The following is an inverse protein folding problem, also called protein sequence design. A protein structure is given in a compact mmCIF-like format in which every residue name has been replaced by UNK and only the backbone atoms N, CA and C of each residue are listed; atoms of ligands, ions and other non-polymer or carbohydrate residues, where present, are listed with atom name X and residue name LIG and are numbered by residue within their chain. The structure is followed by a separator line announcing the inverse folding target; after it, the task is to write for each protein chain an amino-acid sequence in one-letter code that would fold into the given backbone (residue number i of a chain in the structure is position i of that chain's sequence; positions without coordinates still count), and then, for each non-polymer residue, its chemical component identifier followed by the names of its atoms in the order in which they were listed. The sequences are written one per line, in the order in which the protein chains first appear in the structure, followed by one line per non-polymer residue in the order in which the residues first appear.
data_IF_625542136057
#
_entry.id   IF_625542136057
#
_cell.length_a   1.000
_cell.length_b   1.000
_cell.length_c   1.000
_cell.angle_alpha   90.00
_cell.angle_beta   90.00
_cell.angle_gamma   90.00
#
_symmetry.space_group_name_H-M   'P 1'
#
loop_
_entity.id
_entity.type
_entity.pdbx_description
1 polymer ?
#
# COMPACT_ATOMS: atom_id res chain seq x y z
N UNK A 1 8.83 -7.31 -4.60
CA UNK A 1 9.74 -8.69 -5.76
C UNK A 1 9.73 -9.61 -4.08
N UNK A 2 10.41 -9.44 -3.04
CA UNK A 2 10.43 -10.72 -2.40
C UNK A 2 9.50 -11.57 -1.65
N UNK A 3 8.34 -10.56 -1.13
CA UNK A 3 6.79 -10.99 -1.01
C UNK A 3 6.33 -12.17 -2.53
N UNK A 4 6.32 -11.98 -3.41
CA UNK A 4 6.11 -12.21 -4.97
C UNK A 4 6.82 -13.36 -4.94
N UNK A 5 8.25 -13.54 -4.52
CA UNK A 5 9.02 -14.63 -4.43
C UNK A 5 8.60 -16.26 -3.75
N UNK A 6 8.43 -15.21 -2.61
CA UNK A 6 8.36 -16.07 -1.79
C UNK A 6 6.97 -16.60 -1.28
N UNK A 7 5.85 -16.07 -2.03
CA UNK A 7 4.45 -16.42 -2.23
C UNK A 7 4.64 -17.62 -3.46
N UNK A 8 5.71 -18.34 -3.91
CA UNK A 8 5.53 -19.44 -4.64
C UNK A 8 5.81 -20.31 -3.60
N UNK A 9 7.04 -20.18 -2.37
CA UNK A 9 6.76 -21.10 -1.37
C UNK A 9 5.68 -21.10 -0.76
N UNK A 10 4.40 -20.00 -0.03
CA UNK A 10 3.39 -19.94 0.67
C UNK A 10 2.60 -21.06 -0.52
N UNK A 11 2.32 -20.46 -1.73
CA UNK A 11 1.31 -21.61 -2.57
C UNK A 11 1.64 -22.62 -2.87
N UNK A 12 2.77 -22.90 -3.25
CA UNK A 12 3.38 -23.92 -3.68
C UNK A 12 3.29 -25.04 -2.57
N UNK A 13 4.00 -24.58 -1.13
CA UNK A 13 4.29 -25.03 -0.59
C UNK A 13 3.22 -26.23 0.46
N UNK A 14 1.83 -25.62 0.14
CA UNK A 14 0.82 -25.80 0.72
C UNK A 14 0.25 -27.21 -0.08
N UNK A 15 0.87 -27.17 -1.03
CA UNK A 15 0.31 -28.59 -2.07
C UNK A 15 1.10 -29.57 -1.22
N UNK A 16 1.71 -29.95 -0.05
CA UNK A 16 2.29 -30.33 0.86
C UNK A 16 3.17 -31.89 0.41
N UNK A 17 3.24 -31.97 -0.81
CA UNK A 17 4.24 -33.29 -1.10
C UNK A 17 4.25 -32.73 -2.73
N UNK A 18 5.73 -33.45 -2.71
CA UNK A 18 6.03 -33.17 -4.00
C UNK A 18 6.09 -34.69 -4.70
N UNK A 19 6.10 -35.81 -4.12
CA UNK A 19 6.61 -37.28 -4.30
C UNK A 19 5.66 -37.87 -5.77
N UNK A 20 4.85 -37.25 -6.43
CA UNK A 20 4.17 -37.77 -7.36
C UNK A 20 4.21 -37.13 -8.15
N UNK A 21 4.11 -37.46 -9.72
CA UNK A 21 3.60 -36.99 -11.10
C UNK A 21 2.27 -36.09 -10.45
N UNK A 22 1.25 -36.53 -10.16
CA UNK A 22 0.10 -35.75 -10.13
C UNK A 22 0.68 -34.34 -8.67
N UNK A 23 1.36 -34.76 -7.86
CA UNK A 23 1.31 -33.34 -6.45
C UNK A 23 2.34 -32.76 -7.11
N UNK A 24 3.36 -32.72 -8.52
CA UNK A 24 4.10 -32.10 -8.90
C UNK A 24 3.91 -30.82 -10.14
N UNK A 25 2.85 -32.26 -10.76
CA UNK A 25 1.85 -31.07 -11.98
C UNK A 25 0.88 -30.50 -11.29
N UNK A 26 0.17 -30.85 -10.12
CA UNK A 26 -0.50 -29.61 -9.46
C UNK A 26 0.47 -28.61 -8.78
N UNK A 27 1.52 -28.96 -7.91
CA UNK A 27 2.22 -27.61 -7.30
C UNK A 27 2.61 -26.65 -8.80
N UNK A 28 2.96 -27.34 -9.83
CA UNK A 28 3.63 -26.58 -10.94
C UNK A 28 2.08 -25.72 -11.58
N UNK A 29 0.92 -26.11 -11.31
CA UNK A 29 -0.16 -25.63 -11.75
C UNK A 29 -0.43 -24.12 -10.47
N UNK A 30 -0.53 -24.92 -9.78
CA UNK A 30 -0.22 -23.52 -8.75
C UNK A 30 0.72 -22.29 -8.17
N UNK A 31 1.73 -22.88 -8.80
CA UNK A 31 2.70 -22.14 -9.32
C UNK A 31 2.44 -20.60 -10.17
N UNK A 32 1.69 -21.11 -11.39
CA UNK A 32 1.52 -20.86 -12.59
C UNK A 32 0.31 -19.73 -12.31
N UNK A 33 -0.55 -20.23 -11.77
CA UNK A 33 -1.54 -19.31 -10.85
C UNK A 33 -1.16 -17.80 -10.35
N UNK A 34 -0.56 -18.93 -9.54
CA UNK A 34 0.25 -17.71 -8.22
C UNK A 34 0.81 -16.65 -9.26
N UNK A 35 1.58 -16.86 -9.68
CA UNK A 35 2.43 -15.61 -11.16
C UNK A 35 1.10 -14.54 -11.91
N UNK A 36 0.56 -16.16 -12.43
CA UNK A 36 -0.33 -15.28 -14.03
C UNK A 36 -1.34 -14.21 -12.85
N UNK A 37 -2.09 -14.53 -11.70
CA UNK A 37 -2.63 -13.60 -10.88
C UNK A 37 -2.04 -12.57 -10.36
N UNK A 38 -0.80 -12.45 -10.08
CA UNK A 38 0.04 -11.49 -9.74
C UNK A 38 0.19 -10.64 -10.80
N UNK A 39 0.39 -10.89 -11.97
CA UNK A 39 0.94 -10.30 -13.30
C UNK A 39 0.15 -10.04 -13.51
N UNK A 40 -0.89 -9.91 -13.89
CA UNK A 40 -2.71 -9.48 -14.26
C UNK A 40 -2.81 -8.39 -13.53
N UNK A 41 -2.82 -8.56 -12.14
CA UNK A 41 -3.18 -7.70 -11.45
C UNK A 41 -2.16 -6.28 -11.30
N UNK A 42 -0.99 -6.41 -11.40
CA UNK A 42 0.11 -5.81 -11.57
C UNK A 42 -0.32 -4.71 -13.09
N UNK A 43 -0.50 -5.59 -14.25
CA UNK A 43 -0.29 -4.36 -15.24
C UNK A 43 -2.09 -4.06 -15.18
N UNK A 44 -3.15 -4.40 -14.59
CA UNK A 44 -4.29 -3.72 -14.65
C UNK A 44 -3.91 -2.65 -13.75
N UNK A 45 -3.70 -2.79 -12.05
CA UNK A 45 -3.90 -1.67 -11.82
C UNK A 45 -2.89 -0.66 -12.28
N UNK A 46 -1.75 -1.06 -12.99
CA UNK A 46 -0.99 -0.16 -13.70
C UNK A 46 -1.82 1.01 -14.44
N UNK A 47 -2.28 0.06 -15.46
CA UNK A 47 -3.04 0.84 -16.50
C UNK A 47 -4.05 1.50 -15.96
N UNK A 48 -5.07 1.18 -14.84
CA UNK A 48 -6.06 1.80 -14.30
C UNK A 48 -5.78 2.55 -13.37
N UNK A 49 -4.87 3.02 -12.77
CA UNK A 49 -4.15 4.52 -12.46
C UNK A 49 -3.36 5.14 -13.43
N UNK A 50 -3.09 4.60 -14.59
CA UNK A 50 -2.44 5.79 -15.64
C UNK A 50 -3.57 6.57 -16.16
N UNK A 51 -5.29 5.74 -16.65
CA UNK A 51 -6.07 6.67 -16.54
C UNK A 51 -6.92 7.13 -15.82
N UNK A 52 -6.69 6.72 -14.22
CA UNK A 52 -7.40 7.82 -13.38
C UNK A 52 -6.34 9.07 -13.34
N UNK A 53 -5.48 8.26 -13.34
CA UNK A 53 -4.80 9.59 -12.32
C UNK A 53 -3.51 10.33 -13.69
N UNK A 54 -3.73 10.05 -14.64
CA UNK A 54 -2.95 10.86 -15.53
C UNK A 54 -1.69 9.98 -15.74
N UNK A 55 -1.49 9.28 -14.81
CA UNK A 55 0.08 8.84 -14.71
C UNK A 55 0.22 7.47 -14.01
N UNK A 56 1.14 6.00 -14.08
CA UNK A 56 1.27 5.13 -13.52
C UNK A 56 1.84 5.53 -12.32
N UNK A 57 0.77 4.96 -10.65
CA UNK A 57 1.38 4.72 -9.94
C UNK A 57 2.09 3.79 -9.37
N UNK A 58 3.02 4.04 -8.80
CA UNK A 58 4.30 2.57 -9.06
C UNK A 58 4.47 2.23 -7.30
N UNK A 59 3.33 2.78 -6.39
CA UNK A 59 3.39 2.05 -5.27
C UNK A 59 2.08 1.47 -5.31
N UNK A 60 0.82 2.02 -5.66
CA UNK A 60 -0.02 1.53 -6.17
C UNK A 60 -0.12 -0.26 -6.86
N UNK A 61 1.14 0.53 -8.38
CA UNK A 61 0.97 -0.65 -9.03
C UNK A 61 1.88 -2.00 -8.36
N UNK A 62 2.73 -1.87 -7.70
CA UNK A 62 2.99 -2.83 -6.48
C UNK A 62 2.30 -3.18 -5.55
N UNK A 63 1.57 -2.55 -4.89
CA UNK A 63 -0.06 -3.22 -3.97
C UNK A 63 -0.61 -3.98 -5.33
N UNK A 64 -0.97 -3.73 -6.23
CA UNK A 64 -1.33 -4.19 -7.26
C UNK A 64 -0.83 -6.11 -7.32
N UNK A 65 0.07 -6.28 -7.11
CA UNK A 65 0.85 -7.54 -7.21
C UNK A 65 0.62 -8.49 -6.30
N UNK A 66 0.89 -7.38 -5.24
CA UNK A 66 0.12 -8.60 -3.64
C UNK A 66 -1.49 -8.84 -4.02
N UNK A 67 -2.08 -7.83 -4.23
CA UNK A 67 -3.32 -7.93 -4.58
C UNK A 67 -3.93 -8.96 -5.18
N UNK A 68 -3.72 -9.30 -6.55
CA UNK A 68 -3.27 -10.64 -7.55
C UNK A 68 -2.94 -12.21 -6.59
N UNK A 69 -1.71 -11.96 -5.49
CA UNK A 69 -1.29 -12.91 -5.17
C UNK A 69 -2.26 -13.10 -4.03
N UNK A 70 -2.90 -12.27 -3.23
CA UNK A 70 -3.93 -12.65 -1.88
C UNK A 70 -5.28 -13.26 -3.07
N UNK A 71 -5.69 -12.53 -3.59
CA UNK A 71 -6.90 -12.95 -4.46
C UNK A 71 -6.70 -14.35 -4.91
N UNK A 72 -5.34 -14.80 -5.45
CA UNK A 72 -5.41 -16.23 -6.10
C UNK A 72 -5.37 -16.93 -4.98
N UNK A 73 -4.79 -16.74 -3.81
CA UNK A 73 -4.11 -18.07 -2.59
C UNK A 73 -5.15 -18.75 -2.59
N UNK A 74 -6.69 -18.94 -2.41
CA UNK A 74 -7.78 -19.00 -1.72
C UNK A 74 -8.07 -20.23 -3.13
N UNK A 75 -7.66 -19.95 -4.04
CA UNK A 75 -8.39 -20.91 -5.15
C UNK A 75 -7.21 -21.25 -6.26
N UNK A 76 -5.76 -21.25 -6.21
CA UNK A 76 -4.57 -21.35 -6.78
C UNK A 76 -4.47 -22.89 -7.28
N UNK A 77 -5.11 -23.74 -6.27
CA UNK A 77 -4.92 -25.36 -6.53
C UNK A 77 -6.30 -25.88 -6.96
N UNK A 78 -7.40 -24.88 -7.22
CA UNK A 78 -8.99 -25.25 -7.80
C UNK A 78 -9.29 -24.33 -8.68
N UNK A 79 -8.81 -23.64 -9.29
CA UNK A 79 -9.09 -22.69 -10.71
C UNK A 79 -8.06 -22.98 -12.07
N UNK A 80 -8.78 -22.69 -13.13
CA UNK A 80 -7.92 -22.92 -14.07
C UNK A 80 -7.51 -21.42 -14.25
N UNK A 81 -6.21 -21.78 -15.38
CA UNK A 81 -5.65 -20.73 -16.11
C UNK A 81 -6.46 -19.82 -16.29
N UNK A 82 -7.89 -19.56 -16.86
CA UNK A 82 -8.52 -18.79 -17.26
C UNK A 82 -9.12 -18.22 -16.00
N UNK A 83 -9.62 -18.96 -15.01
CA UNK A 83 -10.18 -18.46 -13.88
C UNK A 83 -9.03 -18.20 -13.06
N UNK A 84 -7.75 -17.85 -12.83
CA UNK A 84 -6.68 -17.12 -12.37
C UNK A 84 -6.37 -15.92 -12.90
N UNK A 85 -6.52 -15.67 -14.33
CA UNK A 85 -6.27 -14.49 -15.10
C UNK A 85 -7.78 -13.55 -14.47
N UNK A 86 -9.12 -13.72 -14.51
CA UNK A 86 -10.31 -12.91 -13.75
C UNK A 86 -9.61 -12.58 -12.46
N UNK A 87 -9.50 -13.46 -11.78
CA UNK A 87 -9.10 -12.92 -10.05
C UNK A 87 -8.16 -12.08 -10.45
N UNK A 88 -7.32 -12.24 -10.78
CA UNK A 88 -6.10 -10.93 -10.71
C UNK A 88 -6.54 -9.87 -11.09
N UNK A 89 -7.52 -9.77 -12.70
CA UNK A 89 -7.97 -8.81 -13.47
C UNK A 89 -8.81 -8.06 -12.66
N UNK A 90 -10.08 -8.59 -11.34
CA UNK A 90 -10.58 -8.32 -10.89
C UNK A 90 -9.84 -7.49 -9.44
N UNK A 91 -8.74 -8.13 -9.02
CA UNK A 91 -8.11 -7.74 -8.18
C UNK A 91 -7.50 -6.58 -8.64
N UNK A 92 -6.83 -5.98 -9.68
CA UNK A 92 -5.92 -5.07 -9.78
C UNK A 92 -7.09 -3.96 -9.70
N UNK A 93 -8.34 -3.67 -10.04
CA UNK A 93 -9.23 -2.79 -9.84
C UNK A 93 -9.55 -2.37 -8.44
N UNK A 94 -9.69 -3.65 -7.90
CA UNK A 94 -10.34 -3.55 -6.61
C UNK A 94 -9.41 -3.35 -5.51
N UNK A 95 -7.81 -3.23 -5.44
CA UNK A 95 -6.73 -2.91 -4.81
C UNK A 95 -6.91 -1.48 -5.03
N UNK A 96 -7.10 -0.75 -5.87
CA UNK A 96 -7.14 1.15 -6.08
C UNK A 96 -9.04 1.30 -5.18
N UNK A 97 -9.87 0.56 -5.65
CA UNK A 97 -11.03 1.32 -5.65
C UNK A 97 -11.34 1.04 -3.90
N UNK A 98 -10.56 -0.07 -3.15
CA UNK A 98 -10.39 -0.19 -2.06
C UNK A 98 -9.53 0.73 -1.09
N UNK A 99 -8.07 1.08 -1.45
CA UNK A 99 -7.79 2.29 -1.02
C UNK A 99 -8.29 3.46 -1.14
N UNK A 100 -8.73 4.13 -1.99
CA UNK A 100 -9.67 5.06 -2.44
C UNK A 100 -11.16 5.21 -1.33
N UNK A 101 -11.51 3.62 -1.19
CA UNK A 101 -12.47 4.21 -0.04
C UNK A 101 -12.37 4.08 1.24
N UNK A 102 -11.42 3.24 1.74
CA UNK A 102 -10.72 3.31 2.92
C UNK A 102 -10.40 4.66 3.43
N UNK A 103 -9.16 5.41 2.54
CA UNK A 103 -8.98 6.46 2.50
C UNK A 103 -9.95 7.72 2.73
N UNK A 104 -10.54 7.58 1.66
CA UNK A 104 -11.68 9.21 1.50
C UNK A 104 -12.97 8.87 2.20
N UNK A 105 -13.23 7.71 1.93
CA UNK A 105 -14.35 7.18 2.93
C UNK A 105 -15.04 7.10 4.09
N UNK A 106 -14.50 5.67 4.24
CA UNK A 106 -14.27 4.96 5.75
C UNK A 106 -13.44 6.05 6.61
N UNK A 107 -12.34 6.64 5.69
CA UNK A 107 -11.57 7.39 6.79
C UNK A 107 -10.56 6.26 7.83
N UNK A 108 -10.47 5.60 7.62
CA UNK A 108 -9.61 4.77 8.01
C UNK A 108 -7.80 4.43 7.50
N UNK A 109 -7.13 4.87 8.69
CA UNK A 109 -5.64 5.29 8.81
C UNK A 109 -5.13 3.88 8.07
N UNK A 110 -4.99 3.72 6.36
CA UNK A 110 -4.58 2.45 5.84
C UNK A 110 -3.46 2.89 5.29
N UNK A 111 -2.04 3.63 5.81
CA UNK A 111 -0.83 4.30 5.01
C UNK A 111 -0.20 3.34 3.80
N UNK A 112 -0.14 1.88 4.00
CA UNK A 112 0.39 1.32 3.19
C UNK A 112 -0.75 0.58 2.01
N UNK A 113 -1.95 0.33 2.71
CA UNK A 113 -2.70 0.00 1.99
C UNK A 113 -3.03 -1.59 2.28
N UNK A 114 -2.49 -1.78 3.32
CA UNK A 114 -3.07 -3.31 4.48
C UNK A 114 -4.12 -4.04 4.21
N UNK A 115 -5.01 -3.00 4.22
CA UNK A 115 -6.81 -3.43 4.75
C UNK A 115 -6.79 -3.97 3.10
N UNK A 116 -6.44 -2.76 2.11
CA UNK A 116 -7.05 -2.83 0.69
C UNK A 116 -6.35 -4.36 0.06
N UNK A 117 -5.04 -4.69 0.13
CA UNK A 117 -4.57 -5.45 -0.02
C UNK A 117 -4.81 -6.88 0.19
N UNK A 118 -5.22 -7.00 1.46
CA UNK A 118 -5.34 -8.15 2.02
C UNK A 118 -6.84 -8.71 2.36
N UNK A 119 -7.46 -7.57 2.76
CA UNK A 119 -9.15 -7.96 3.62
C UNK A 119 -9.75 -7.75 1.75
N UNK A 120 -9.57 -6.98 1.40
CA UNK A 120 -10.80 -6.61 0.25
C UNK A 120 -10.43 -7.72 -1.01
N UNK A 121 -9.46 -8.16 -0.87
CA UNK A 121 -8.80 -9.32 -1.93
C UNK A 121 -8.91 -10.38 -1.57
N UNK A 122 -8.71 -10.51 -0.13
CA UNK A 122 -8.98 -11.83 0.50
C UNK A 122 -10.30 -12.34 0.48
N UNK A 123 -11.00 -11.69 1.02
CA UNK A 123 -12.78 -11.37 0.63
C UNK A 123 -12.96 -11.82 -0.82
N UNK A 124 -12.11 -11.50 -1.86
CA UNK A 124 -13.19 -11.42 -3.19
C UNK A 124 -12.05 -12.86 -3.76
N UNK A 125 -10.93 -12.97 -3.18
CA UNK A 125 -10.35 -14.35 -3.63
C UNK A 125 -11.29 -15.60 -2.91
N UNK A 126 -11.95 -15.23 -1.65
CA UNK A 126 -12.54 -16.31 -1.12
C UNK A 126 -13.68 -16.56 -1.81
N UNK A 127 -14.42 -15.00 -2.55
CA UNK A 127 -15.37 -15.58 -3.22
C UNK A 127 -15.46 -16.06 -4.62
N UNK A 128 -14.06 -15.97 -5.66
CA UNK A 128 -14.10 -16.09 -6.39
C UNK A 128 -13.45 -18.10 -6.79
N UNK A 129 -13.53 -18.72 -5.60
CA UNK A 129 -13.59 -20.11 -5.12
C UNK A 129 -14.74 -20.70 -5.89
N UNK A 130 -15.83 -19.79 -5.19
CA UNK A 130 -17.45 -19.88 -5.29
C UNK A 130 -17.45 -20.28 -6.79
N UNK A 131 -16.87 -18.94 -7.59
CA UNK A 131 -17.39 -18.95 -9.17
C UNK A 131 -16.56 -19.84 -9.87
N UNK A 132 -15.18 -19.76 -9.63
CA UNK A 132 -14.10 -20.05 -10.53
C UNK A 132 -13.67 -21.41 -10.58
N UNK A 133 -13.89 -22.31 -9.12
CA UNK A 133 -13.54 -24.06 -8.73
C UNK A 133 -14.17 -24.43 -10.07
N UNK A 134 -12.65 -25.37 -10.73
CA UNK A 134 -13.73 -26.52 -11.49
C UNK A 134 -13.84 -27.62 -11.06
N UNK A 135 -13.73 -27.97 -10.03
CA UNK A 135 -14.51 -29.13 -8.74
C UNK A 135 -13.38 -29.99 -8.11
N UNK A 136 -12.19 -29.37 -9.22
CA UNK A 136 -10.95 -30.04 -9.19
C UNK A 136 -10.09 -29.75 -7.28
N UNK A 137 -10.30 -30.53 -6.52
CA UNK A 137 -9.53 -29.89 -4.90
C UNK A 137 -10.40 -29.45 -4.42
N UNK A 138 -11.96 -29.54 -4.38
CA UNK A 138 -12.75 -28.90 -3.89
C UNK A 138 -13.74 -29.98 -3.81
N UNK A 139 -14.81 -29.95 -2.80
CA UNK A 139 -16.06 -30.53 -2.67
C UNK A 139 -17.30 -30.68 -4.29
N UNK A 140 -17.14 -29.13 -4.47
CA UNK A 140 -18.18 -28.69 -5.57
C UNK A 140 -17.40 -27.72 -6.65
N UNK A 141 -17.94 -27.98 -7.59
CA UNK A 141 -17.59 -27.23 -9.05
C UNK A 141 -17.92 -25.84 -8.31
N UNK A 142 -17.43 -24.34 -9.07
CA UNK A 142 -17.99 -23.46 -8.64
C UNK A 142 -18.94 -23.09 -9.84
N UNK A 143 -19.68 -21.79 -9.54
CA UNK A 143 -21.06 -21.22 -10.31
C UNK A 143 -20.58 -21.41 -11.47
N UNK A 144 -19.14 -21.02 -12.47
CA UNK A 144 -19.03 -20.87 -13.72
C UNK A 144 -18.61 -22.24 -14.07
N UNK A 145 -18.61 -23.12 -13.34
CA UNK A 145 -18.24 -24.53 -13.98
C UNK A 145 -19.72 -25.50 -14.14
N UNK A 146 -20.61 -24.56 -13.51
CA UNK A 146 -22.28 -25.84 -13.21
C UNK A 146 -22.25 -26.31 -11.85
N UNK A 147 -21.57 -26.45 -11.40
CA UNK A 147 -21.76 -26.50 -9.63
C UNK A 147 -22.62 -25.51 -8.92
N UNK A 148 -23.27 -24.92 -9.45
CA UNK A 148 -24.74 -24.15 -8.83
C UNK A 148 -24.55 -23.07 -7.68
N UNK A 149 -24.84 -22.74 -6.98
CA UNK A 149 -24.49 -22.05 -5.91
C UNK A 149 -23.92 -22.54 -4.28
N UNK A 150 -23.61 -23.85 -4.15
CA UNK A 150 -23.18 -24.73 -3.35
C UNK A 150 -22.28 -24.26 -2.47
N UNK A 151 -21.20 -24.15 -3.48
CA UNK A 151 -19.59 -23.81 -3.57
C UNK A 151 -19.37 -22.25 -3.23
N UNK A 152 -20.25 -21.44 -3.95
CA UNK A 152 -19.98 -20.01 -3.52
C UNK A 152 -21.16 -19.71 -1.79
N UNK A 153 -22.07 -20.60 -1.63
CA UNK A 153 -22.98 -20.37 -0.46
C UNK A 153 -22.12 -20.77 0.91
N UNK A 154 -20.95 -21.99 0.47
CA UNK A 154 -20.36 -22.46 1.68
C UNK A 154 -19.27 -21.31 1.76
N UNK A 155 -18.23 -20.40 0.90
CA UNK A 155 -17.37 -19.72 0.56
C UNK A 155 -18.04 -18.77 1.52
N UNK A 156 -19.03 -18.57 1.10
CA UNK A 156 -19.70 -16.93 1.60
C UNK A 156 -20.14 -17.45 3.31
N UNK A 157 -20.50 -18.32 3.75
CA UNK A 157 -20.53 -18.70 5.18
C UNK A 157 -19.54 -18.68 6.00
N UNK A 158 -18.11 -19.39 5.35
CA UNK A 158 -17.21 -19.60 5.99
C UNK A 158 -16.49 -18.06 6.15
N UNK A 159 -16.57 -16.95 4.77
CA UNK A 159 -15.87 -15.53 5.24
C UNK A 159 -16.75 -14.99 6.17
N UNK A 160 -18.03 -14.77 6.25
CA UNK A 160 -18.83 -14.74 7.25
C UNK A 160 -18.30 -14.73 8.68
N UNK A 161 -18.30 -16.34 9.18
CA UNK A 161 -17.71 -16.67 10.29
C UNK A 161 -15.88 -16.70 10.34
N UNK A 162 -15.68 -16.37 9.54
CA UNK A 162 -13.86 -15.85 9.70
C UNK A 162 -13.69 -14.81 10.18
N UNK A 163 -14.03 -13.23 9.25
CA UNK A 163 -14.20 -11.95 9.31
C UNK A 163 -15.42 -11.48 10.94
N UNK A 164 -16.22 -11.76 11.05
CA UNK A 164 -16.74 -11.83 12.45
C UNK A 164 -16.32 -12.49 13.56
N UNK A 165 -15.35 -13.65 13.50
CA UNK A 165 -14.62 -14.25 14.59
C UNK A 165 -13.50 -12.79 14.81
N UNK A 166 -12.74 -12.95 13.77
CA UNK A 166 -11.23 -11.50 13.66
C UNK A 166 -11.55 -10.31 14.10
N UNK A 167 -12.96 -9.85 13.55
CA UNK A 167 -13.38 -8.15 14.08
C UNK A 167 -13.36 -8.30 15.35
N UNK A 168 -14.36 -9.32 16.02
CA UNK A 168 -14.65 -9.54 17.33
C UNK A 168 -13.32 -9.72 18.26
N UNK A 169 -12.55 -10.60 18.24
CA UNK A 169 -11.17 -10.95 19.04
C UNK A 169 -10.36 -9.89 18.58
N UNK A 170 -10.11 -9.53 17.78
CA UNK A 170 -8.83 -8.11 17.49
C UNK A 170 -9.20 -7.14 17.90
N UNK A 171 -10.89 -6.64 17.87
CA UNK A 171 -11.13 -5.36 18.71
C UNK A 171 -10.93 -5.83 20.34
N UNK A 172 -11.74 -6.54 20.63
CA UNK A 172 -11.10 -7.12 22.32
C UNK A 172 -9.38 -7.14 22.68
N UNK A 173 -8.58 -7.60 21.56
CA UNK A 173 -7.16 -7.69 21.84
C UNK A 173 -6.79 -6.39 22.12
N UNK A 174 -6.90 -5.73 21.24
CA UNK A 174 -6.53 -4.30 21.09
C UNK A 174 -7.40 -3.28 21.76
N UNK A 175 -8.60 -3.24 22.40
CA UNK A 175 -8.77 -2.45 23.38
C UNK A 175 -8.56 -3.09 24.82
N UNK A 176 -7.62 -4.14 24.85
CA UNK A 176 -6.84 -4.79 25.90
C UNK A 176 -5.45 -3.80 26.00
N UNK A 177 -5.22 -4.09 25.08
CA UNK A 177 -3.60 -3.46 24.58
C UNK A 177 -3.61 -1.74 24.48
N UNK A 178 -4.63 -1.17 24.06
CA UNK A 178 -4.81 0.25 24.19
C UNK A 178 -4.84 0.73 25.67
N UNK A 179 -5.67 0.03 26.60
CA UNK A 179 -5.57 0.43 28.36
C UNK A 179 -4.26 -0.09 28.83
N UNK A 180 -3.45 -1.06 28.48
CA UNK A 180 -2.73 -1.24 29.49
C UNK A 180 -1.57 -0.98 29.20
N UNK A 181 -0.84 -0.70 27.41
CA UNK A 181 0.54 -0.08 26.77
C UNK A 181 0.42 0.79 26.45
N UNK A 182 -1.24 1.23 25.64
CA UNK A 182 -1.47 2.29 24.81
C UNK A 182 -1.28 1.87 23.35
N UNK A 183 -1.88 2.16 22.42
CA UNK A 183 -1.68 2.04 20.94
C UNK A 183 -1.44 2.72 20.10
N UNK A 184 -1.45 4.25 20.62
CA UNK A 184 -0.80 5.66 19.90
C UNK A 184 0.63 6.26 20.46
N UNK A 185 1.53 6.59 20.33
CA UNK A 185 2.35 7.64 20.90
C UNK A 185 1.66 9.12 20.68
N UNK A 186 2.27 9.76 21.67
CA UNK A 186 1.69 11.34 21.62
C UNK A 186 2.09 11.81 20.27
N UNK A 187 0.79 12.90 19.79
CA UNK A 187 0.88 13.43 18.35
C UNK A 187 2.11 14.32 18.24
N UNK A 188 3.34 14.87 18.72
CA UNK A 188 4.63 15.28 18.71
C UNK A 188 5.56 14.44 18.50
N UNK A 189 5.77 13.48 19.28
CA UNK A 189 6.37 12.23 18.62
C UNK A 189 6.19 11.22 17.16
N UNK A 190 4.76 11.42 16.49
CA UNK A 190 4.21 11.18 15.27
C UNK A 190 4.80 11.79 14.53
N UNK A 191 5.25 13.24 14.81
CA UNK A 191 5.25 14.41 13.89
C UNK A 191 6.85 14.49 13.54
N UNK A 192 7.66 14.34 15.21
CA UNK A 192 9.07 13.88 14.85
C UNK A 192 9.39 12.54 13.94
N UNK A 193 8.91 11.96 14.04
CA UNK A 193 8.94 10.50 13.53
C UNK A 193 9.62 9.67 14.66
N UNK A 194 9.11 8.04 14.83
CA UNK A 194 9.06 7.26 15.74
C UNK A 194 10.60 6.63 15.69
N UNK A 195 11.44 6.72 14.89
CA UNK A 195 13.03 6.39 14.84
C UNK A 195 13.89 7.10 15.89
N UNK A 196 13.57 8.30 16.34
CA UNK A 196 14.49 8.94 17.10
C UNK A 196 14.02 8.59 18.91
N UNK A 197 12.35 8.74 19.04
CA UNK A 197 12.16 8.19 20.48
C UNK A 197 12.18 7.26 20.28
N UNK A 198 11.58 6.11 19.99
CA UNK A 198 11.84 4.63 19.89
C UNK A 198 13.30 4.01 19.81
N UNK A 199 14.23 4.48 19.25
CA UNK A 199 15.54 3.72 18.64
C UNK A 199 16.56 4.95 18.90
N UNK A 200 16.49 6.03 18.95
CA UNK A 200 17.95 6.74 19.40
C UNK A 200 18.08 7.39 18.02
N UNK A 201 17.64 6.79 17.07
CA UNK A 201 17.92 7.36 15.63
C UNK A 201 17.46 8.25 14.70
N UNK A 202 18.57 9.14 14.44
CA UNK A 202 18.24 10.51 13.78
C UNK A 202 17.16 10.05 12.60
N UNK A 203 17.06 9.06 11.82
CA UNK A 203 16.17 8.05 10.60
C UNK A 203 16.85 6.78 10.46
N UNK A 204 15.99 5.81 10.40
CA UNK A 204 16.59 4.46 9.45
C UNK A 204 16.77 5.15 8.05
N UNK A 205 15.97 5.91 7.61
CA UNK A 205 15.56 6.15 5.85
C UNK A 205 16.73 7.02 5.59
N UNK A 206 17.59 7.69 6.75
CA UNK A 206 18.79 9.00 6.40
C UNK A 206 19.55 8.60 5.09
N UNK A 207 19.28 8.36 3.88
CA UNK A 207 19.77 7.85 2.59
C UNK A 207 18.83 7.41 1.73
N UNK A 208 17.97 7.29 2.14
CA UNK A 208 17.01 6.82 0.98
C UNK A 208 16.18 7.96 0.80
N UNK A 209 16.09 8.94 1.56
CA UNK A 209 15.44 10.02 1.46
C UNK A 209 16.04 10.90 0.45
N UNK A 210 15.34 11.29 -0.83
CA UNK A 210 16.00 12.35 -1.96
C UNK A 210 15.49 13.95 -0.70
N UNK A 211 15.53 13.82 0.25
CA UNK A 211 15.29 14.44 1.46
C UNK A 211 16.83 15.01 2.30
N UNK A 212 17.34 15.93 1.32
CA UNK A 212 17.64 16.80 2.44
C UNK A 212 19.04 15.95 3.43
N UNK A 213 20.11 15.56 3.12
CA UNK A 213 21.56 15.48 4.51
C UNK A 213 21.08 17.38 5.09
N UNK A 214 20.58 17.75 4.74
CA UNK A 214 20.18 19.10 5.96
C UNK A 214 19.47 18.97 6.96
N UNK A 215 18.47 18.18 6.80
CA UNK A 215 17.58 17.35 8.31
C UNK A 215 18.11 17.14 9.77
N UNK A 216 19.26 16.04 9.10
CA UNK A 216 20.17 15.96 10.57
C UNK A 216 21.20 17.18 10.78
N UNK A 217 21.31 18.42 10.22
CA UNK A 217 22.22 19.10 10.47
C UNK A 217 21.34 20.37 11.31
N UNK A 218 19.96 20.13 11.48
CA UNK A 218 19.60 21.38 11.99
C UNK A 218 20.13 20.80 13.90
N UNK A 219 21.09 20.93 13.85
CA UNK A 219 21.90 21.83 15.45
C UNK A 219 21.23 23.68 14.77
N UNK A 220 20.99 24.26 15.60
CA UNK A 220 20.46 25.55 15.50
C UNK A 220 22.19 26.06 15.55
N UNK A 221 22.09 26.46 13.82
CA UNK A 221 23.84 27.14 13.83
C UNK A 221 22.99 28.88 14.32
N UNK A 222 23.31 29.19 14.77
CA UNK A 222 22.66 30.93 15.02
C UNK A 222 23.22 31.96 13.95
N UNK A 223 23.64 31.74 12.92
CA UNK A 223 23.62 32.22 11.69
C UNK A 223 22.97 31.90 10.54
N UNK A 224 21.88 31.87 10.88
CA UNK A 224 20.73 31.74 9.51
C UNK A 224 20.22 33.08 9.33
N UNK A 225 21.19 33.87 8.50
CA UNK A 225 20.67 35.60 8.41
C UNK A 225 19.70 35.36 7.59
N UNK A 226 18.26 35.06 8.27
CA UNK A 226 17.09 35.54 7.83
C UNK A 226 17.16 37.04 7.32
N UNK A 227 16.58 37.16 5.89
CA UNK A 227 16.47 39.05 5.91
C UNK A 227 15.69 39.27 6.35
N UNK A 228 15.79 40.02 8.00
CA UNK A 228 14.54 40.47 8.30
C UNK A 228 13.36 41.46 7.19
N UNK A 229 13.30 41.51 6.23
CA UNK A 229 12.53 42.00 5.45
C UNK A 229 11.48 41.39 4.90
N UNK A 230 11.81 40.04 5.05
CA UNK A 230 10.66 39.06 4.75
C UNK A 230 9.65 38.48 5.97
N UNK A 231 9.94 39.02 7.31
CA UNK A 231 9.69 38.45 8.38
C UNK A 231 8.84 39.57 9.12
N UNK A 232 9.32 40.56 8.50
CA UNK A 232 7.90 41.55 9.48
C UNK A 232 7.06 41.83 8.60
N UNK A 233 6.80 41.39 7.33
CA UNK A 233 5.11 41.15 6.68
C UNK A 233 4.41 39.86 7.27
N UNK A 234 4.82 39.06 7.69
CA UNK A 234 4.15 37.94 8.25
C UNK A 234 3.20 38.13 9.17
N UNK A 235 1.69 38.14 9.23
CA UNK A 235 0.83 37.98 10.49
C UNK A 235 1.49 36.71 11.64
N UNK A 236 0.77 36.76 13.28
CA UNK A 236 1.61 36.01 13.62
C UNK A 236 0.90 34.96 13.42
N UNK A 237 -0.07 34.16 13.24
CA UNK A 237 -0.59 32.92 12.71
C UNK A 237 0.29 32.52 11.32
N UNK A 238 0.92 33.51 10.32
CA UNK A 238 1.78 32.96 9.76
C UNK A 238 2.89 32.40 10.07
N UNK A 239 3.56 33.35 10.87
CA UNK A 239 4.48 32.89 11.98
C UNK A 239 4.54 32.08 12.03
N UNK A 240 3.46 31.41 13.35
CA UNK A 240 3.18 30.18 13.59
C UNK A 240 3.02 29.29 12.92
N UNK A 241 2.60 29.28 11.87
CA UNK A 241 2.33 28.53 10.72
C UNK A 241 4.04 28.41 9.90
N UNK A 242 4.79 28.87 9.53
CA UNK A 242 6.10 29.18 8.92
C UNK A 242 6.86 28.06 9.54
N UNK A 243 7.65 27.12 8.34
CA UNK A 243 8.61 26.59 8.35
C UNK A 243 9.65 27.13 7.60
N UNK A 244 10.50 26.90 8.23
CA UNK A 244 12.38 27.98 7.65
C UNK A 244 12.37 27.15 6.72
N UNK A 245 12.41 28.49 5.52
CA UNK A 245 13.17 27.80 4.16
C UNK A 245 14.39 28.02 4.18
N UNK A 246 15.29 27.30 3.88
CA UNK A 246 16.64 26.63 3.61
C UNK A 246 17.12 27.55 2.27
N UNK A 247 17.52 28.68 1.88
CA UNK A 247 17.63 29.02 0.52
C UNK A 247 19.46 28.78 0.79
N UNK A 248 19.71 27.11 -0.22
CA UNK A 248 21.05 27.20 -0.71
C UNK A 248 21.77 28.03 -1.85
N UNK A 249 22.57 28.27 -1.53
CA UNK A 249 22.81 29.38 -2.50
C UNK A 249 23.44 28.14 -4.11
N UNK A 250 23.64 28.34 -4.88
CA UNK A 250 23.71 27.22 -5.97
C UNK A 250 24.89 27.65 -6.30
N UNK A 251 25.72 26.75 -6.18
CA UNK A 251 27.48 27.37 -6.98
C UNK A 251 26.99 26.76 -8.08
N UNK A 252 27.08 27.62 -8.91
CA UNK A 252 27.51 27.44 -10.45
C UNK A 252 28.36 26.98 -10.77
N UNK A 253 28.94 26.25 -11.34
CA UNK A 253 29.92 25.93 -12.02
C UNK A 253 29.48 26.21 -13.41
N UNK A 254 29.77 26.99 -13.96
CA UNK A 254 30.26 28.18 -15.18
C UNK A 254 29.51 27.78 -16.28
N UNK A 255 28.34 27.20 -16.72
CA UNK A 255 27.52 27.02 -17.52
C UNK A 255 25.41 27.25 -17.69
N UNK A 256 25.31 28.03 -18.21
CA UNK A 256 23.88 28.50 -18.16
C UNK A 256 23.30 28.91 -17.06
N UNK A 257 22.86 29.93 -16.34
CA UNK A 257 22.08 30.15 -15.76
C UNK A 257 20.36 30.02 -16.71
N UNK A 258 19.72 29.13 -15.96
CA UNK A 258 18.58 28.69 -16.62
C UNK A 258 17.27 29.59 -15.78
N UNK A 259 17.46 30.58 -14.91
CA UNK A 259 16.84 31.30 -13.93
C UNK A 259 15.52 30.04 -13.32
N UNK A 260 16.03 29.19 -13.13
CA UNK A 260 15.73 28.08 -12.25
C UNK A 260 16.04 27.85 -10.87
N UNK A 261 15.35 28.66 -10.11
CA UNK A 261 15.67 28.39 -8.90
C UNK A 261 15.37 26.84 -8.02
N UNK A 262 15.54 26.01 -7.44
CA UNK A 262 15.38 25.30 -6.14
C UNK A 262 14.47 25.44 -5.12
N UNK A 263 13.62 25.29 -4.73
CA UNK A 263 12.85 25.58 -3.91
C UNK A 263 12.34 24.45 -2.79
N UNK A 264 13.11 24.42 -1.58
CA UNK A 264 12.88 23.02 -1.13
C UNK A 264 11.80 24.21 0.69
N UNK A 265 10.58 23.13 0.32
CA UNK A 265 9.38 23.52 1.22
C UNK A 265 9.41 22.04 1.81
N UNK A 266 9.10 22.64 3.27
CA UNK A 266 8.17 21.02 4.38
C UNK A 266 7.72 21.74 4.53
N UNK A 267 6.24 21.46 3.99
CA UNK A 267 5.04 21.41 4.29
C UNK A 267 4.39 20.25 5.57
N UNK A 268 3.42 21.10 6.60
CA UNK A 268 2.70 19.53 7.13
C UNK A 268 1.44 19.13 5.93
N UNK A 269 1.53 17.80 6.28
CA UNK A 269 1.00 16.81 4.93
C UNK A 269 -0.71 17.16 4.38
N UNK A 270 -1.66 18.13 5.54
CA UNK A 270 -2.27 18.37 5.14
C UNK A 270 -2.47 19.73 4.88
N UNK A 271 -1.32 20.32 4.67
CA UNK A 271 -1.35 22.07 3.39
C UNK A 271 -0.81 21.68 2.20
N UNK A 272 -0.42 20.21 1.81
CA UNK A 272 0.64 19.98 0.85
C UNK A 272 0.16 20.13 -0.28
N UNK A 273 -1.01 19.67 -0.69
CA UNK A 273 -2.33 19.86 -1.74
C UNK A 273 -2.49 21.50 -2.16
N UNK A 274 -2.65 22.28 -0.69
CA UNK A 274 -2.55 23.90 -1.09
C UNK A 274 -1.53 24.31 -1.18
N UNK A 275 -0.45 24.35 -1.03
CA UNK A 275 1.03 24.47 -1.85
C UNK A 275 1.25 24.39 -2.96
N UNK A 276 0.67 23.00 -3.36
CA UNK A 276 0.93 22.34 -5.10
C UNK A 276 0.07 22.94 -5.39
N UNK A 277 -1.04 23.52 -5.61
CA UNK A 277 -2.16 24.84 -6.03
C UNK A 277 -1.38 25.82 -6.07
N UNK A 278 -1.31 26.55 -4.99
CA UNK A 278 -0.55 27.74 -5.08
C UNK A 278 1.07 27.87 -6.09
N UNK A 279 1.76 26.80 -5.99
CA UNK A 279 2.74 26.99 -6.61
C UNK A 279 2.48 26.68 -7.81
N UNK A 280 1.22 25.64 -8.59
CA UNK A 280 1.10 25.90 -10.07
C UNK A 280 0.74 27.18 -10.41
N UNK A 281 0.02 28.43 -9.89
CA UNK A 281 -0.60 29.17 -9.46
C UNK A 281 0.24 30.45 -10.31
N UNK A 282 1.33 30.10 -9.77
CA UNK A 282 2.70 31.33 -9.72
C UNK A 282 3.30 30.98 -11.16
N UNK A 283 2.88 29.89 -12.00
CA UNK A 283 3.67 29.40 -13.14
C UNK A 283 5.04 28.57 -12.57
#
# INVERSE_FOLDING_TARGET
FILWFCWFGFNGGSSLSLSTDATMTLTGLVCFNTNLAAAVATCVTMIFTWLRYGKPDVSMTLNGSLAGLVAITAGCDTVSPFGAFFIGFVAGFLVVLSVEFFDKIAKVDDPVGAVSVHFANGVWGTIAVGLFSTGSNTAHAGLFYGGGLTQLGTQLLGLVCVDAYVVIVMFIIFKIIDKTLGLRVPAEVEIDGLDIHEHGLASAYAGFAISDANSAAMTPNENTDLGEDDVTKASAKQMDAAVPVVREPVIHDGVYDTGMHKVSIIAKLAKFDQLKTALNDLG
#
